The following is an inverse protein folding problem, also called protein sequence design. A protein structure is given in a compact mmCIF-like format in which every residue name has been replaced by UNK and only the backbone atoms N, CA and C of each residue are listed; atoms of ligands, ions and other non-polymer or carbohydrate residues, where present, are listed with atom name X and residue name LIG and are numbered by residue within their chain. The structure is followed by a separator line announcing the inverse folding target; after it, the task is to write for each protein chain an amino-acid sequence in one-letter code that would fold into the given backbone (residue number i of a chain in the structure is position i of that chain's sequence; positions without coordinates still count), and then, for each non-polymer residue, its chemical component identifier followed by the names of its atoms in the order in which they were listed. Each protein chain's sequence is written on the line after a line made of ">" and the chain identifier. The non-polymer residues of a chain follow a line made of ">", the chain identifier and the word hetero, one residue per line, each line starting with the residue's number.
data_IF_508403371927
#
_entry.id   IF_508403371927
#
_cell.length_a   1.000
_cell.length_b   1.000
_cell.length_c   1.000
_cell.angle_alpha   90.00
_cell.angle_beta   90.00
_cell.angle_gamma   90.00
#
_symmetry.space_group_name_H-M   'P 1'
#
loop_
_entity.id
_entity.type
_entity.pdbx_description
1 polymer ?
#
# COMPACT_ATOMS: atom_id res chain seq x y z
N UNK A 1 21.31 5.32 11.10
CA UNK A 1 19.58 5.53 11.13
C UNK A 1 19.39 6.64 9.90
N UNK A 2 19.00 5.72 8.73
CA UNK A 2 18.60 6.46 7.37
C UNK A 2 17.27 7.04 7.78
N UNK A 3 17.25 8.18 7.50
CA UNK A 3 15.95 9.01 7.50
C UNK A 3 15.11 9.13 6.41
N UNK A 4 14.73 7.66 6.16
CA UNK A 4 13.26 7.51 5.17
C UNK A 4 12.48 9.41 5.24
N UNK A 5 12.51 10.01 4.45
CA UNK A 5 11.96 11.22 4.81
C UNK A 5 11.15 11.18 3.36
N UNK A 6 10.03 12.58 3.42
CA UNK A 6 9.14 12.67 2.81
C UNK A 6 9.23 12.48 1.09
N UNK A 7 10.60 12.72 0.81
CA UNK A 7 11.33 12.40 -0.57
C UNK A 7 10.98 11.05 -1.07
N UNK A 8 11.17 10.07 0.05
CA UNK A 8 10.23 8.94 -0.51
C UNK A 8 9.19 8.78 -1.43
N UNK A 9 7.83 9.50 0.03
CA UNK A 9 6.73 9.41 -0.81
C UNK A 9 6.36 10.54 -2.05
N UNK A 10 7.15 11.90 -2.02
CA UNK A 10 7.27 12.43 -3.39
C UNK A 10 8.02 11.92 -4.52
N UNK A 11 8.78 10.83 -4.46
CA UNK A 11 9.08 10.12 -5.28
C UNK A 11 8.36 9.03 -5.93
N UNK A 12 7.60 8.78 -5.08
CA UNK A 12 6.42 7.63 -5.28
C UNK A 12 5.50 8.40 -6.11
N UNK A 13 4.66 9.33 -5.69
CA UNK A 13 4.00 10.11 -6.13
C UNK A 13 3.94 10.51 -7.51
N UNK A 14 5.48 11.79 -7.53
CA UNK A 14 5.85 12.90 -8.73
C UNK A 14 6.33 11.48 -10.07
N UNK A 15 6.22 10.04 -10.07
CA UNK A 15 6.52 9.59 -11.03
C UNK A 15 5.04 8.64 -11.68
N UNK A 16 3.85 8.22 -10.81
CA UNK A 16 2.99 7.51 -10.93
C UNK A 16 3.14 6.35 -10.84
N UNK A 17 4.32 5.81 -10.78
CA UNK A 17 4.88 4.72 -10.86
C UNK A 17 6.22 4.68 -9.62
N UNK A 18 6.56 3.08 -9.18
CA UNK A 18 7.19 2.91 -8.64
C UNK A 18 8.89 2.62 -9.53
N UNK A 19 9.61 3.24 -9.45
CA UNK A 19 11.15 4.01 -9.82
C UNK A 19 12.09 1.94 -9.93
N UNK A 20 12.01 1.66 -10.82
CA UNK A 20 12.59 0.27 -11.16
C UNK A 20 13.79 -0.06 -10.46
N UNK A 21 14.50 1.40 -10.27
CA UNK A 21 15.68 0.55 -9.07
C UNK A 21 15.27 1.18 -7.34
N UNK A 22 14.02 1.61 -7.30
CA UNK A 22 14.18 2.18 -5.91
C UNK A 22 14.28 0.25 -5.22
N UNK A 23 14.75 0.28 -3.98
CA UNK A 23 14.88 -0.85 -3.44
C UNK A 23 13.30 -0.27 -2.10
N UNK A 24 12.52 -1.09 -2.27
CA UNK A 24 11.85 -1.40 -0.92
C UNK A 24 12.37 -1.34 0.48
N UNK A 25 11.77 -0.17 1.64
CA UNK A 25 12.54 -0.97 2.74
C UNK A 25 12.03 -2.30 3.38
N UNK A 26 13.22 -2.89 3.91
CA UNK A 26 13.05 -3.98 4.61
C UNK A 26 11.45 -4.35 5.38
N UNK A 27 10.99 -3.50 5.66
CA UNK A 27 9.86 -3.41 6.42
C UNK A 27 8.69 -3.84 5.65
N UNK A 28 8.65 -3.53 4.48
CA UNK A 28 7.93 -3.90 3.75
C UNK A 28 8.08 -5.13 2.79
N UNK A 29 8.85 -5.61 3.33
CA UNK A 29 8.99 -7.00 2.18
C UNK A 29 8.04 -7.83 2.48
N UNK A 30 7.44 -8.64 1.87
CA UNK A 30 6.65 -9.84 2.21
C UNK A 30 7.14 -10.80 2.69
N UNK A 31 6.17 -11.51 3.52
CA UNK A 31 6.99 -13.03 4.27
C UNK A 31 7.38 -13.27 3.28
N UNK A 32 8.52 -14.33 3.55
CA UNK A 32 8.89 -15.64 2.60
C UNK A 32 7.59 -16.86 2.94
N UNK A 33 6.91 -16.98 3.71
CA UNK A 33 5.85 -17.84 3.34
C UNK A 33 4.66 -16.82 2.82
N UNK A 34 3.70 -17.36 1.65
CA UNK A 34 2.54 -16.82 1.45
C UNK A 34 1.51 -17.83 2.60
N UNK A 35 0.52 -16.82 2.83
CA UNK A 35 -0.71 -17.22 3.54
C UNK A 35 -1.72 -18.26 2.42
N UNK A 36 -2.27 -19.18 2.44
CA UNK A 36 -3.06 -20.09 1.76
C UNK A 36 -4.27 -18.64 0.73
N UNK A 37 -4.72 -19.01 -0.19
CA UNK A 37 -5.29 -17.96 -0.90
C UNK A 37 -6.78 -17.47 -0.74
N UNK A 38 -7.74 -18.88 0.07
CA UNK A 38 -8.65 -17.98 0.78
C UNK A 38 -8.29 -17.20 2.01
N UNK A 39 -7.61 -17.83 2.64
CA UNK A 39 -6.57 -16.95 3.73
C UNK A 39 -6.50 -15.45 3.40
N UNK A 40 -5.81 -15.37 1.96
CA UNK A 40 -5.43 -14.25 1.80
C UNK A 40 -6.49 -13.28 1.58
N UNK A 41 -7.76 -13.79 0.52
CA UNK A 41 -8.74 -13.16 0.52
C UNK A 41 -9.47 -12.66 1.38
N UNK A 42 -9.68 -12.87 2.35
CA UNK A 42 -10.71 -13.19 3.51
C UNK A 42 -9.89 -12.20 4.22
N UNK A 43 -8.85 -11.87 4.23
CA UNK A 43 -7.83 -10.88 4.79
C UNK A 43 -7.55 -9.42 3.92
N UNK A 44 -7.90 -9.45 2.62
CA UNK A 44 -8.05 -8.18 1.68
C UNK A 44 -9.66 -7.84 1.70
N UNK A 45 -10.15 -8.41 2.03
CA UNK A 45 -11.94 -8.23 1.98
C UNK A 45 -11.78 -7.39 3.43
N UNK A 46 -11.22 -7.72 4.48
CA UNK A 46 -11.47 -7.58 5.96
C UNK A 46 -10.95 -6.06 5.89
N UNK A 47 -9.34 -5.89 5.09
CA UNK A 47 -8.69 -4.75 5.07
C UNK A 47 -9.56 -3.30 4.00
N UNK A 48 -9.90 -3.92 2.75
CA UNK A 48 -10.88 -2.93 2.23
C UNK A 48 -11.89 -2.28 2.88
N UNK A 49 -12.74 -3.44 3.67
CA UNK A 49 -13.67 -2.61 4.72
C UNK A 49 -13.33 -1.65 5.81
N UNK A 50 -11.95 -1.98 6.48
CA UNK A 50 -11.16 -1.39 7.65
C UNK A 50 -10.84 0.04 6.59
N UNK A 51 -10.47 0.11 5.46
CA UNK A 51 -9.85 1.61 4.69
C UNK A 51 -10.89 1.93 4.42
N UNK A 52 -12.21 1.78 4.22
CA UNK A 52 -13.49 2.34 3.94
C UNK A 52 -14.56 2.96 5.51
N UNK A 53 -14.01 2.49 6.18
CA UNK A 53 -15.01 2.70 7.69
C UNK A 53 -13.71 3.85 8.28
N UNK A 54 -12.39 3.07 8.07
CA UNK A 54 -11.62 4.60 8.22
C UNK A 54 -11.57 6.70 7.62
N UNK A 55 -12.09 6.03 6.25
CA UNK A 55 -11.89 7.27 5.33
C UNK A 55 -13.33 7.63 5.58
N UNK A 56 -14.47 6.98 5.95
CA UNK A 56 -16.19 7.81 6.36
C UNK A 56 -15.34 7.99 8.00
N UNK A 57 -14.54 7.70 8.75
CA UNK A 57 -14.44 8.07 10.24
C UNK A 57 -13.52 9.85 9.57
N UNK A 58 -13.19 9.47 9.19
CA UNK A 58 -11.99 10.40 9.08
C UNK A 58 -12.38 11.86 8.51
N UNK A 59 -13.52 11.85 7.53
CA UNK A 59 -14.79 12.31 6.87
C UNK A 59 -15.56 13.06 7.71
N UNK A 60 -15.98 12.08 9.08
CA UNK A 60 -16.78 13.16 10.15
C UNK A 60 -15.67 13.66 11.27
N UNK A 61 -14.71 13.41 11.48
CA UNK A 61 -13.58 14.50 12.31
C UNK A 61 -12.87 15.34 11.86
N UNK A 62 -13.04 15.71 10.51
CA UNK A 62 -12.40 16.64 9.46
C UNK A 62 -10.81 16.86 9.46
N UNK A 63 -10.16 15.87 10.05
CA UNK A 63 -8.95 14.72 9.85
C UNK A 63 -8.47 15.27 8.75
N UNK A 64 -6.91 16.02 8.18
CA UNK A 64 -6.96 16.55 7.26
C UNK A 64 -4.95 15.74 6.89
N UNK A 65 -4.64 14.83 8.10
CA UNK A 65 -3.56 14.33 7.85
C UNK A 65 -3.57 12.95 9.27
N UNK A 66 -2.49 11.98 8.53
CA UNK A 66 -2.38 10.66 9.32
C UNK A 66 -0.63 10.78 10.13
N UNK A 67 -0.97 10.12 11.38
CA UNK A 67 0.58 9.75 11.58
C UNK A 67 0.97 8.61 11.24
N UNK A 68 1.94 8.58 9.99
CA UNK A 68 2.28 7.00 9.71
C UNK A 68 3.90 6.88 9.92
N UNK A 69 3.98 5.55 10.72
CA UNK A 69 5.12 4.95 11.08
C UNK A 69 6.39 5.02 10.38
N UNK A 70 6.32 5.21 8.91
CA UNK A 70 7.60 5.50 8.15
C UNK A 70 7.42 6.59 7.67
N UNK A 71 6.72 7.02 7.15
CA UNK A 71 6.45 8.81 6.58
C UNK A 71 6.07 9.93 7.62
N UNK A 72 5.82 9.57 8.87
CA UNK A 72 5.64 10.87 9.75
C UNK A 72 4.18 11.43 9.70
N UNK A 73 4.03 12.84 9.84
CA UNK A 73 2.61 13.44 9.52
C UNK A 73 2.42 13.31 7.87
N UNK A 74 1.49 12.85 7.63
CA UNK A 74 1.02 13.13 5.85
C UNK A 74 -0.35 13.28 5.77
N UNK A 75 -0.72 13.94 4.67
CA UNK A 75 -1.92 14.11 4.22
C UNK A 75 -2.77 12.84 3.75
N UNK A 76 -4.19 12.52 4.01
CA UNK A 76 -4.63 11.82 3.86
C UNK A 76 -5.21 11.28 2.44
N UNK A 77 -5.29 12.37 1.62
CA UNK A 77 -5.30 12.40 0.07
C UNK A 77 -4.16 12.02 -0.40
N UNK A 78 -2.94 12.06 -0.11
CA UNK A 78 -1.63 11.54 -0.51
C UNK A 78 -1.51 9.87 -0.12
N UNK A 79 -1.39 9.51 0.78
CA UNK A 79 -1.57 8.40 1.35
C UNK A 79 -2.56 7.16 1.01
N UNK A 80 -4.13 8.12 0.50
CA UNK A 80 -4.85 6.69 -0.22
C UNK A 80 -4.25 7.12 -1.42
N UNK A 81 -3.95 7.99 -2.26
CA UNK A 81 -3.11 8.06 -3.78
C UNK A 81 -2.06 6.85 -3.74
N UNK A 82 -1.15 7.00 -2.97
CA UNK A 82 0.12 5.90 -2.63
C UNK A 82 -0.44 4.41 -2.37
N UNK A 83 -1.82 4.31 -1.78
CA UNK A 83 -2.59 3.18 -2.32
C UNK A 83 -3.25 2.49 -3.24
N UNK A 84 -3.07 3.45 -3.97
CA UNK A 84 -4.07 2.94 -5.52
C UNK A 84 -2.74 2.63 -6.44
N UNK A 85 -1.67 3.88 -6.27
CA UNK A 85 -0.76 3.33 -7.02
C UNK A 85 -0.01 1.90 -6.65
N UNK A 86 0.15 1.55 -5.50
CA UNK A 86 0.70 0.77 -5.10
C UNK A 86 -0.15 -0.93 -5.22
N UNK A 87 -1.60 -0.80 -5.14
CA UNK A 87 -2.39 -2.21 -6.06
C UNK A 87 -2.61 -2.30 -6.96
N UNK A 88 -2.35 -0.70 -8.08
CA UNK A 88 -2.28 -0.81 -9.31
C UNK A 88 -0.73 -1.58 -9.88
N UNK A 89 -0.25 -1.33 -9.12
CA UNK A 89 1.59 -1.88 -9.43
C UNK A 89 1.81 -2.87 -8.83
N UNK A 90 1.18 -3.95 -8.24
CA UNK A 90 0.95 -5.48 -7.76
C UNK A 90 -0.13 -5.82 -8.72
N UNK A 91 -1.26 -5.52 -8.52
CA UNK A 91 -2.24 -5.97 -9.64
C UNK A 91 -0.90 -6.36 -11.65
N UNK A 92 -0.28 -5.50 -11.61
CA UNK A 92 0.51 -5.67 -12.83
C UNK A 92 1.72 -6.89 -13.25
N UNK A 93 1.50 -7.40 -11.57
CA UNK A 93 2.45 -8.36 -11.40
C UNK A 93 1.89 -10.04 -10.83
N UNK A 94 0.41 -9.60 -11.10
CA UNK A 94 -0.48 -10.56 -11.09
C UNK A 94 -0.24 -11.57 -12.12
N UNK A 95 -0.04 -12.72 -12.32
CA UNK A 95 -0.53 -13.49 -13.70
C UNK A 95 -1.05 -13.11 -14.45
N UNK A 96 -1.40 -13.04 -15.98
CA UNK A 96 -2.64 -13.33 -15.96
C UNK A 96 -3.35 -13.96 -16.06
N UNK A 97 -4.85 -13.90 -16.27
CA UNK A 97 -5.82 -14.97 -15.62
C UNK A 97 -5.90 -16.07 -16.29
N UNK A 98 -4.68 -17.33 -16.50
CA UNK A 98 -4.84 -18.66 -16.31
C UNK A 98 -3.56 -19.45 -16.24
N UNK A 99 -2.51 -18.54 -15.53
CA UNK A 99 -1.04 -19.55 -15.02
C UNK A 99 -1.99 -20.33 -13.90
N UNK A 100 -2.08 -21.81 -14.07
CA UNK A 100 -2.27 -22.82 -12.74
C UNK A 100 -1.43 -22.36 -11.57
N UNK A 101 -1.98 -21.85 -10.44
CA UNK A 101 -0.95 -21.93 -9.59
C UNK A 101 -1.03 -23.53 -9.19
N UNK A 102 0.00 -23.68 -9.11
CA UNK A 102 0.02 -25.18 -8.72
C UNK A 102 0.16 -25.59 -7.48
N UNK A 103 -0.74 -26.01 -6.78
CA UNK A 103 -0.52 -26.80 -5.24
C UNK A 103 0.48 -27.41 -4.94
#
# INVERSE_FOLDING_TARGET
>A
MLTLDAALLENMQAYERFVAAAKSPKVFHPSETSAPLTQTLDRLARASAGLDAAVAALRQSGETTIEHPVFGTIPVEEYLELNAIHTRHHMGQLPASGAAVSA
#
